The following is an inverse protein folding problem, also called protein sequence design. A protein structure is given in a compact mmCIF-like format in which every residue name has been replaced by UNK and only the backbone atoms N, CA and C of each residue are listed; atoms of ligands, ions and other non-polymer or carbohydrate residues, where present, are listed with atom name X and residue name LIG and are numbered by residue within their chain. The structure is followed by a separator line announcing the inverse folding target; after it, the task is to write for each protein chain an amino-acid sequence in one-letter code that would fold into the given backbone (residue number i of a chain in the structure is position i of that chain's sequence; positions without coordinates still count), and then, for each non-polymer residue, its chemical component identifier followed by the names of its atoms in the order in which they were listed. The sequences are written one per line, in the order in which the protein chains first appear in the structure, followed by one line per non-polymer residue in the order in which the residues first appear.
data_IF_593602168688
#
_entry.id   IF_593602168688
#
_cell.length_a   1.000
_cell.length_b   1.000
_cell.length_c   1.000
_cell.angle_alpha   90.00
_cell.angle_beta   90.00
_cell.angle_gamma   90.00
#
_symmetry.space_group_name_H-M   'P 1'
#
loop_
_entity.id
_entity.type
_entity.pdbx_description
1 polymer ?
#
# COMPACT_ATOMS: atom_id res chain seq x y z
N UNK A 1 -10.03 60.17 49.21
CA UNK A 1 -8.36 60.02 50.05
C UNK A 1 -8.01 61.07 49.64
N UNK A 2 -6.92 61.46 51.29
CA UNK A 2 -6.33 62.51 50.87
C UNK A 2 -4.87 62.35 50.46
N UNK A 3 -4.51 63.34 49.39
CA UNK A 3 -3.37 62.92 48.92
C UNK A 3 -2.04 63.19 49.64
N UNK A 4 -0.80 62.57 49.89
CA UNK A 4 0.67 62.68 50.43
C UNK A 4 1.19 64.11 51.05
N UNK A 5 0.55 65.08 50.09
CA UNK A 5 0.69 66.49 49.78
C UNK A 5 -0.06 67.14 50.47
N UNK A 6 -1.48 66.42 50.71
CA UNK A 6 -2.42 67.40 51.83
C UNK A 6 -1.88 66.69 53.07
N UNK A 7 -1.39 65.30 53.26
CA UNK A 7 -0.91 65.15 54.68
C UNK A 7 0.36 65.76 55.32
N UNK A 8 0.94 65.86 54.62
CA UNK A 8 2.64 66.81 54.65
C UNK A 8 2.38 68.09 55.16
N UNK A 9 1.38 68.97 54.34
CA UNK A 9 0.98 70.34 54.51
C UNK A 9 0.16 70.42 55.69
N UNK A 10 -0.62 69.67 56.33
CA UNK A 10 -1.70 69.29 57.22
C UNK A 10 -1.53 70.43 58.27
N UNK A 11 -1.59 71.66 58.53
CA UNK A 11 -1.39 72.85 60.02
C UNK A 11 -2.42 72.15 61.16
N UNK A 12 -1.94 72.29 62.36
CA UNK A 12 -2.97 71.74 63.39
C UNK A 12 -2.95 73.35 64.43
N UNK A 13 -4.12 73.60 64.93
CA UNK A 13 -4.63 74.39 65.92
C UNK A 13 -3.77 74.32 67.09
N UNK A 14 -2.83 75.28 67.77
CA UNK A 14 -2.87 75.28 68.96
C UNK A 14 -3.56 75.71 70.39
N UNK A 15 -3.58 74.29 70.72
CA UNK A 15 -4.96 74.68 72.18
C UNK A 15 -3.74 74.27 73.06
N UNK A 16 -4.50 75.58 74.12
CA UNK A 16 -3.47 75.59 75.49
C UNK A 16 -3.78 74.31 76.53
N UNK A 17 -3.18 73.59 76.79
CA UNK A 17 -3.01 72.55 77.31
C UNK A 17 -2.30 71.23 77.43
N UNK A 18 -1.58 70.08 77.86
CA UNK A 18 -0.59 68.54 77.08
C UNK A 18 -0.89 68.98 75.51
N UNK A 19 0.26 68.94 74.99
CA UNK A 19 0.38 69.46 73.73
C UNK A 19 1.28 68.27 73.37
N UNK A 20 1.13 67.54 71.96
CA UNK A 20 1.99 66.74 71.03
C UNK A 20 3.19 67.55 70.81
N UNK A 21 4.47 67.21 70.72
CA UNK A 21 5.74 68.34 70.11
C UNK A 21 5.45 68.59 68.34
N UNK A 22 5.16 69.56 68.29
CA UNK A 22 4.92 70.30 66.86
C UNK A 22 6.06 69.09 65.89
N UNK A 23 7.35 69.54 66.19
CA UNK A 23 8.37 68.50 65.30
C UNK A 23 8.40 67.36 64.96
N UNK A 24 7.69 66.62 66.48
CA UNK A 24 7.55 65.01 66.24
C UNK A 24 6.49 64.77 65.39
N UNK A 25 5.51 65.37 65.60
CA UNK A 25 3.92 65.40 64.58
C UNK A 25 4.08 65.72 62.99
N UNK A 26 5.01 66.51 62.87
CA UNK A 26 5.75 67.37 61.18
C UNK A 26 6.80 65.79 60.93
N UNK A 27 7.62 65.18 61.57
CA UNK A 27 8.46 64.17 61.38
C UNK A 27 7.13 63.15 60.94
N UNK A 28 6.34 62.62 61.64
CA UNK A 28 5.31 61.52 62.06
C UNK A 28 4.65 61.60 60.73
N UNK A 29 4.14 62.98 60.41
CA UNK A 29 3.28 63.35 59.07
C UNK A 29 4.21 63.27 57.70
N UNK A 30 5.08 63.59 57.71
CA UNK A 30 6.53 63.74 56.73
C UNK A 30 6.50 61.73 56.54
N UNK A 31 6.68 61.02 57.80
CA UNK A 31 6.68 59.35 57.36
C UNK A 31 5.41 58.94 56.97
N UNK A 32 4.28 58.79 57.04
CA UNK A 32 3.26 59.15 56.54
C UNK A 32 2.64 59.41 55.50
N UNK A 33 2.98 60.21 54.71
CA UNK A 33 2.90 60.66 53.67
C UNK A 33 4.00 60.30 52.09
N UNK A 34 4.91 59.50 52.91
CA UNK A 34 6.26 58.59 52.24
C UNK A 34 5.38 57.82 52.01
N UNK A 35 5.19 56.48 53.09
CA UNK A 35 4.22 55.31 53.04
C UNK A 35 3.39 55.60 52.23
N UNK A 36 2.04 56.23 52.54
CA UNK A 36 1.27 56.80 51.42
C UNK A 36 1.57 57.13 49.90
N UNK A 37 2.40 57.64 49.76
CA UNK A 37 3.29 57.87 48.69
C UNK A 37 3.51 56.87 47.74
N UNK A 38 4.24 55.87 48.35
CA UNK A 38 5.01 54.22 48.48
C UNK A 38 3.68 53.40 47.96
N UNK A 39 2.57 53.45 48.36
CA UNK A 39 1.78 52.33 48.56
C UNK A 39 0.42 52.70 47.57
N UNK A 40 0.40 54.15 47.04
CA UNK A 40 -0.08 55.01 45.68
C UNK A 40 0.74 54.30 44.27
N UNK A 41 2.09 53.82 44.85
CA UNK A 41 2.74 54.08 43.70
C UNK A 41 3.13 52.36 43.32
N UNK A 42 2.37 51.28 44.53
CA UNK A 42 2.74 49.98 44.60
C UNK A 42 1.00 49.93 43.91
N UNK A 43 0.28 50.56 44.16
CA UNK A 43 -1.14 50.41 43.45
C UNK A 43 -1.28 50.31 42.22
N UNK A 44 -0.68 51.51 41.36
CA UNK A 44 -0.84 51.97 40.32
C UNK A 44 -0.13 50.84 39.72
N UNK A 45 1.35 50.01 40.04
CA UNK A 45 2.04 49.46 39.69
C UNK A 45 1.16 47.92 39.17
N UNK A 46 0.35 48.00 40.63
CA UNK A 46 -0.71 46.41 40.62
C UNK A 46 -1.30 46.30 39.61
N UNK A 47 -1.84 47.36 39.70
CA UNK A 47 -3.39 47.90 38.35
C UNK A 47 -2.47 47.61 36.90
N UNK A 48 -1.37 48.20 36.59
CA UNK A 48 -1.05 47.95 35.69
C UNK A 48 -0.74 46.74 34.87
N UNK A 49 0.29 45.90 36.27
CA UNK A 49 0.31 44.30 36.01
C UNK A 49 -1.26 43.54 35.92
N UNK A 50 -2.19 43.92 36.41
CA UNK A 50 -3.91 43.69 36.29
C UNK A 50 -4.32 43.63 35.29
N UNK A 51 -3.88 44.87 34.15
CA UNK A 51 -4.20 45.05 32.88
C UNK A 51 -4.02 43.82 32.03
N UNK A 52 -2.67 43.82 31.99
CA UNK A 52 -1.71 43.00 31.18
C UNK A 52 -2.10 41.38 31.62
N UNK A 53 -1.87 41.33 32.63
CA UNK A 53 -2.69 39.76 32.69
C UNK A 53 -4.26 38.95 32.51
N UNK A 54 -5.08 40.32 32.27
CA UNK A 54 -6.10 40.20 31.58
C UNK A 54 -6.24 40.04 30.17
N UNK A 55 -5.35 41.11 30.11
CA UNK A 55 -5.31 40.49 28.19
C UNK A 55 -4.73 39.25 28.15
N UNK A 56 -3.40 39.02 28.45
CA UNK A 56 -2.77 38.01 28.31
C UNK A 56 -4.01 36.70 28.44
N UNK A 57 -4.89 36.84 29.48
CA UNK A 57 -5.72 35.88 29.81
C UNK A 57 -6.97 35.98 28.99
N UNK A 58 -7.42 36.75 28.50
CA UNK A 58 -8.06 36.54 27.08
C UNK A 58 -7.70 36.32 25.91
N UNK A 59 -6.26 36.50 25.40
CA UNK A 59 -4.96 36.16 24.34
C UNK A 59 -5.14 34.43 24.46
N UNK A 60 -5.05 33.87 25.71
CA UNK A 60 -5.14 32.66 26.41
C UNK A 60 -5.71 31.72 25.96
N UNK A 61 -7.67 32.53 26.05
CA UNK A 61 -8.72 32.28 25.70
C UNK A 61 -8.77 32.02 24.62
N UNK A 62 -8.53 32.70 23.36
CA UNK A 62 -8.88 32.83 22.30
C UNK A 62 -7.97 31.70 21.12
N UNK A 63 -6.41 31.47 21.51
CA UNK A 63 -5.87 30.71 21.63
C UNK A 63 -6.13 29.18 21.64
N UNK A 64 -6.83 29.15 22.70
CA UNK A 64 -7.39 27.71 23.31
C UNK A 64 -8.27 27.37 22.33
N UNK A 65 -9.53 28.50 22.21
CA UNK A 65 -10.70 28.20 21.38
C UNK A 65 -10.13 28.08 19.71
N UNK A 66 -9.06 28.39 19.44
CA UNK A 66 -8.42 28.42 17.97
C UNK A 66 -8.00 26.93 18.28
N UNK A 67 -7.19 26.44 18.84
CA UNK A 67 -6.88 25.27 19.20
C UNK A 67 -7.89 23.72 19.25
N UNK A 68 -8.46 23.92 20.04
CA UNK A 68 -9.94 22.83 20.07
C UNK A 68 -10.57 23.30 18.91
N UNK A 69 -10.69 24.54 17.42
CA UNK A 69 -11.31 24.44 16.48
C UNK A 69 -10.45 23.57 15.69
N UNK A 70 -8.78 23.68 15.46
CA UNK A 70 -8.04 22.98 14.61
C UNK A 70 -7.61 21.56 14.84
N UNK A 71 -8.20 21.21 16.27
CA UNK A 71 -8.58 19.19 16.87
C UNK A 71 -9.35 19.01 15.98
N UNK A 72 -10.36 20.13 16.23
CA UNK A 72 -12.07 19.23 15.77
C UNK A 72 -11.64 19.31 13.85
N UNK A 73 -11.32 20.06 13.67
CA UNK A 73 -10.93 20.29 12.46
C UNK A 73 -10.21 18.90 11.78
N UNK A 74 -8.84 18.62 12.52
CA UNK A 74 -7.86 17.94 12.79
C UNK A 74 -8.75 16.29 12.05
N UNK A 75 -9.41 15.83 13.29
CA UNK A 75 -10.42 14.88 13.26
C UNK A 75 -11.03 14.69 12.74
N UNK A 76 -12.08 15.46 12.24
CA UNK A 76 -12.99 15.54 11.31
C UNK A 76 -12.73 15.65 9.86
N UNK A 77 -11.25 15.56 9.52
CA UNK A 77 -10.62 15.54 8.37
C UNK A 77 -9.74 14.46 8.42
N UNK A 78 -9.57 13.88 9.79
CA UNK A 78 -8.87 12.33 9.75
C UNK A 78 -9.60 11.27 9.16
N UNK A 79 -11.23 11.57 9.59
CA UNK A 79 -12.37 10.84 9.94
C UNK A 79 -12.97 10.76 8.34
N UNK A 80 -12.87 12.02 7.33
CA UNK A 80 -12.88 12.20 6.32
C UNK A 80 -12.08 11.32 5.69
N UNK A 81 -10.71 11.13 5.69
CA UNK A 81 -9.93 10.63 5.03
C UNK A 81 -10.27 9.23 4.88
N UNK A 82 -10.19 8.68 6.00
CA UNK A 82 -10.39 7.36 5.98
C UNK A 82 -11.62 7.05 5.69
N UNK A 83 -12.80 7.55 5.61
CA UNK A 83 -14.22 7.23 5.18
C UNK A 83 -13.60 7.25 3.31
N UNK A 84 -13.05 8.04 2.50
CA UNK A 84 -12.63 8.52 1.53
C UNK A 84 -12.25 7.54 0.92
N UNK A 85 -10.86 6.69 2.05
CA UNK A 85 -10.25 5.77 1.34
C UNK A 85 -10.63 4.44 1.28
N UNK A 86 -11.76 4.22 2.15
CA UNK A 86 -12.68 3.02 2.50
C UNK A 86 -14.04 2.62 1.61
N UNK A 87 -14.40 3.98 1.05
CA UNK A 87 -15.18 3.96 0.11
C UNK A 87 -14.56 3.93 -1.30
N UNK A 88 -12.83 4.43 -1.66
CA UNK A 88 -12.19 3.90 -2.97
C UNK A 88 -11.72 2.55 -3.14
N UNK A 89 -11.38 2.10 -1.74
CA UNK A 89 -11.47 0.75 -1.64
C UNK A 89 -11.91 -0.10 -2.47
N UNK A 90 -13.03 -0.26 -1.32
CA UNK A 90 -14.39 -0.48 -1.83
C UNK A 90 -14.89 -0.46 -3.42
N UNK A 91 -14.91 0.22 -3.77
CA UNK A 91 -15.37 0.71 -5.11
C UNK A 91 -14.13 0.07 -6.00
N UNK A 92 -12.72 -0.14 -6.19
CA UNK A 92 -11.74 -0.86 -6.53
C UNK A 92 -11.75 -2.17 -6.41
N UNK A 93 -12.50 -2.64 -5.14
CA UNK A 93 -12.57 -4.31 -5.16
C UNK A 93 -13.31 -5.03 -6.13
N UNK A 94 -14.76 -3.94 -6.06
CA UNK A 94 -15.94 -4.13 -6.21
C UNK A 94 -15.68 -4.24 -8.26
N UNK A 95 -14.88 -3.21 -9.09
CA UNK A 95 -14.44 -2.89 -10.14
C UNK A 95 -13.63 -4.05 -10.66
N UNK A 96 -12.53 -4.28 -9.78
CA UNK A 96 -11.68 -5.40 -9.74
C UNK A 96 -12.63 -6.97 -9.78
N UNK A 97 -13.36 -7.17 -9.31
CA UNK A 97 -14.40 -8.02 -8.83
C UNK A 97 -15.23 -8.58 -10.42
N UNK A 98 -15.88 -7.38 -10.52
CA UNK A 98 -16.56 -7.32 -11.59
C UNK A 98 -15.56 -7.98 -12.98
N UNK A 99 -14.45 -7.20 -13.55
CA UNK A 99 -13.58 -7.66 -14.41
C UNK A 99 -13.05 -8.77 -14.35
N UNK A 100 -12.43 -9.25 -13.46
CA UNK A 100 -12.12 -10.74 -13.12
C UNK A 100 -13.73 -11.67 -13.44
N UNK A 101 -14.57 -11.56 -13.13
CA UNK A 101 -16.00 -11.91 -13.49
C UNK A 101 -16.12 -12.23 -14.88
N UNK A 102 -15.94 -10.88 -15.91
CA UNK A 102 -15.90 -10.95 -16.79
C UNK A 102 -14.76 -12.10 -17.38
N UNK A 103 -13.74 -11.45 -17.66
CA UNK A 103 -12.69 -12.06 -17.70
C UNK A 103 -12.30 -13.56 -17.80
N UNK A 104 -13.01 -14.61 -16.47
CA UNK A 104 -13.66 -15.45 -16.87
C UNK A 104 -14.99 -16.32 -17.84
N UNK A 105 -15.92 -15.65 -17.63
CA UNK A 105 -16.90 -15.70 -18.52
C UNK A 105 -16.79 -15.71 -20.14
N UNK A 106 -15.85 -14.62 -20.17
CA UNK A 106 -15.36 -14.74 -21.66
C UNK A 106 -14.50 -15.80 -21.98
N UNK A 107 -13.43 -16.19 -21.44
CA UNK A 107 -12.59 -17.63 -21.17
C UNK A 107 -13.07 -18.77 -21.25
N UNK A 108 -14.18 -19.36 -20.65
CA UNK A 108 -15.40 -19.97 -20.61
C UNK A 108 -16.13 -19.54 -21.71
N UNK A 109 -16.50 -18.95 -22.89
CA UNK A 109 -17.39 -18.79 -24.04
C UNK A 109 -16.08 -19.16 -24.84
N UNK A 110 -15.28 -18.50 -25.01
CA UNK A 110 -13.94 -18.82 -25.78
C UNK A 110 -13.22 -20.65 -25.84
N UNK A 111 -13.62 -21.04 -24.71
CA UNK A 111 -13.17 -22.64 -24.41
C UNK A 111 -14.67 -23.00 -25.02
N UNK A 112 -15.53 -22.90 -24.98
CA UNK A 112 -16.99 -23.40 -25.80
C UNK A 112 -16.90 -23.34 -27.27
N UNK A 113 -16.36 -22.16 -27.44
CA UNK A 113 -16.59 -21.98 -28.84
C UNK A 113 -15.26 -22.55 -29.56
N UNK A 114 -13.75 -23.11 -29.03
CA UNK A 114 -12.75 -23.73 -29.61
C UNK A 114 -13.23 -25.19 -29.11
N UNK A 115 -13.72 -25.12 -28.26
CA UNK A 115 -14.29 -26.95 -28.20
C UNK A 115 -15.30 -27.35 -29.59
N UNK A 116 -16.24 -26.65 -29.77
CA UNK A 116 -17.35 -26.84 -30.88
C UNK A 116 -16.46 -26.57 -32.30
N UNK A 117 -15.35 -25.95 -32.39
CA UNK A 117 -14.66 -25.65 -33.19
C UNK A 117 -14.14 -27.33 -33.69
N UNK A 118 -13.46 -27.76 -32.28
CA UNK A 118 -12.68 -28.83 -32.17
C UNK A 118 -13.10 -29.95 -32.60
N UNK A 119 -14.31 -30.49 -31.86
CA UNK A 119 -15.43 -31.69 -32.64
C UNK A 119 -15.73 -31.64 -34.60
N UNK A 120 -15.89 -29.93 -34.76
CA UNK A 120 -16.20 -30.04 -35.97
C UNK A 120 -15.44 -30.72 -37.08
N UNK A 121 -14.21 -30.02 -36.64
CA UNK A 121 -13.00 -30.80 -37.54
C UNK A 121 -12.49 -31.98 -36.99
N UNK A 122 -12.95 -32.83 -36.01
CA UNK A 122 -12.60 -34.12 -35.67
C UNK A 122 -14.03 -35.03 -36.98
N UNK A 123 -15.13 -34.12 -37.16
CA UNK A 123 -15.96 -34.73 -37.82
C UNK A 123 -15.66 -34.56 -39.34
N UNK A 124 -14.92 -33.42 -39.93
CA UNK A 124 -14.38 -32.79 -40.79
C UNK A 124 -13.40 -34.36 -41.37
N UNK A 125 -12.34 -34.44 -40.55
CA UNK A 125 -11.21 -35.67 -41.17
C UNK A 125 -11.97 -37.03 -40.78
N UNK A 126 -12.88 -37.62 -39.90
CA UNK A 126 -13.42 -38.72 -40.18
C UNK A 126 -14.10 -38.83 -41.49
N UNK A 127 -14.48 -37.79 -41.67
CA UNK A 127 -15.19 -37.53 -43.40
C UNK A 127 -14.50 -37.93 -44.04
N UNK A 128 -13.17 -37.01 -44.28
CA UNK A 128 -12.08 -37.16 -45.41
C UNK A 128 -11.55 -38.44 -44.71
N UNK A 129 -11.03 -39.02 -44.72
CA UNK A 129 -10.81 -40.77 -44.00
C UNK A 129 -11.77 -41.27 -44.66
N UNK A 130 -12.70 -41.34 -44.34
CA UNK A 130 -13.91 -42.23 -45.13
C UNK A 130 -13.66 -41.78 -46.66
N UNK A 131 -14.02 -40.97 -46.66
CA UNK A 131 -13.77 -40.65 -48.60
C UNK A 131 -12.74 -41.04 -49.11
N UNK A 132 -11.29 -40.92 -48.73
CA UNK A 132 -10.17 -41.53 -48.93
C UNK A 132 -9.84 -43.08 -49.27
N UNK A 133 -10.66 -43.70 -48.06
CA UNK A 133 -10.71 -45.20 -48.07
C UNK A 133 -11.79 -45.77 -49.42
N UNK A 134 -12.49 -44.93 -49.24
CA UNK A 134 -13.89 -45.44 -50.09
C UNK A 134 -13.01 -45.40 -52.11
N UNK A 135 -11.98 -44.32 -52.15
CA UNK A 135 -11.20 -43.48 -53.63
C UNK A 135 -10.88 -45.09 -53.62
N UNK A 136 -10.27 -45.55 -52.66
CA UNK A 136 -8.92 -46.41 -52.67
C UNK A 136 -9.28 -47.59 -53.53
N UNK A 137 -10.56 -47.87 -52.38
CA UNK A 137 -11.27 -49.61 -52.90
C UNK A 137 -11.94 -49.63 -54.01
N UNK A 138 -12.18 -47.89 -54.38
CA UNK A 138 -12.65 -48.36 -56.08
C UNK A 138 -11.70 -48.43 -57.07
N UNK A 139 -10.22 -47.72 -56.46
CA UNK A 139 -9.68 -47.82 -57.66
C UNK A 139 -8.50 -49.16 -57.43
N UNK A 140 -8.37 -50.20 -56.26
CA UNK A 140 -8.15 -51.43 -56.09
C UNK A 140 -9.29 -52.24 -57.06
N UNK A 141 -10.42 -51.73 -56.86
CA UNK A 141 -11.84 -52.51 -58.06
C UNK A 141 -11.61 -52.68 -59.02
N UNK A 142 -11.09 -51.08 -59.80
CA UNK A 142 -10.47 -50.51 -60.98
C UNK A 142 -9.59 -51.47 -61.88
N UNK A 143 -8.07 -51.69 -60.81
CA UNK A 143 -7.21 -52.16 -61.13
C UNK A 143 -7.31 -54.04 -61.20
N UNK A 144 -8.14 -54.61 -60.14
CA UNK A 144 -8.48 -55.86 -60.10
C UNK A 144 -9.45 -56.42 -61.52
N UNK A 145 -10.57 -54.90 -61.88
CA UNK A 145 -11.09 -55.45 -63.53
C UNK A 145 -10.05 -55.70 -64.71
N UNK A 146 -8.93 -55.26 -64.54
CA UNK A 146 -7.95 -55.14 -65.93
C UNK A 146 -7.23 -56.36 -65.91
N UNK A 147 -7.60 -56.97 -67.06
CA UNK A 147 -7.29 -57.73 -67.42
C UNK A 147 -6.03 -58.28 -67.92
N UNK A 148 -4.89 -58.70 -66.71
CA UNK A 148 -3.83 -59.32 -67.16
C UNK A 148 -3.65 -60.49 -67.49
N UNK A 149 -3.27 -60.91 -68.55
CA UNK A 149 -2.93 -61.80 -69.34
C UNK A 149 -2.11 -62.30 -68.45
N UNK A 150 -2.06 -63.73 -67.73
CA UNK A 150 -0.84 -63.87 -66.53
C UNK A 150 -0.26 -64.74 -67.54
N UNK A 151 0.00 -64.91 -68.69
CA UNK A 151 0.95 -65.29 -69.75
C UNK A 151 1.89 -64.70 -70.22
N UNK A 152 1.98 -63.58 -69.86
CA UNK A 152 2.94 -62.50 -70.74
C UNK A 152 4.10 -61.99 -69.43
N UNK A 153 3.97 -61.83 -68.16
CA UNK A 153 4.51 -61.74 -67.11
C UNK A 153 5.22 -62.80 -66.19
N UNK A 154 5.29 -63.66 -66.89
CA UNK A 154 5.89 -65.43 -66.56
C UNK A 154 7.54 -65.66 -66.91
N UNK A 155 8.37 -64.99 -67.55
CA UNK A 155 9.13 -65.50 -68.36
C UNK A 155 10.24 -64.81 -67.65
N UNK A 156 10.28 -63.44 -67.04
CA UNK A 156 11.79 -63.14 -66.25
C UNK A 156 12.26 -62.91 -65.03
N UNK A 157 11.31 -63.83 -63.86
CA UNK A 157 11.94 -64.07 -62.58
C UNK A 157 12.29 -65.37 -62.33
N UNK A 158 12.46 -66.46 -63.15
CA UNK A 158 12.95 -67.87 -63.02
C UNK A 158 14.47 -68.18 -63.25
N UNK A 159 15.13 -67.50 -63.87
CA UNK A 159 16.74 -67.69 -63.61
C UNK A 159 17.58 -66.47 -62.90
N UNK A 160 17.66 -66.66 -61.45
CA UNK A 160 18.63 -66.63 -60.50
C UNK A 160 18.31 -66.98 -59.08
N UNK A 161 18.68 -68.10 -58.76
CA UNK A 161 18.71 -68.39 -57.71
C UNK A 161 20.22 -68.80 -57.66
N UNK A 162 21.22 -67.53 -56.33
CA UNK A 162 22.26 -68.39 -56.07
C UNK A 162 22.21 -68.76 -55.01
N UNK A 163 22.76 -69.99 -54.50
CA UNK A 163 22.43 -71.24 -53.30
C UNK A 163 23.54 -69.97 -52.20
N UNK A 164 23.73 -70.50 -51.23
CA UNK A 164 23.81 -69.30 -50.21
C UNK A 164 25.67 -69.52 -49.75
N UNK A 165 26.13 -68.86 -49.32
CA UNK A 165 27.49 -68.83 -48.07
C UNK A 165 27.34 -68.72 -46.56
N UNK A 166 27.89 -69.46 -46.06
CA UNK A 166 27.95 -69.11 -44.67
C UNK A 166 28.10 -67.53 -44.03
N UNK A 167 28.23 -67.50 -42.51
CA UNK A 167 27.88 -66.67 -41.89
C UNK A 167 28.98 -65.62 -41.54
N UNK A 168 29.69 -64.68 -41.01
CA UNK A 168 29.03 -64.41 -39.70
C UNK A 168 28.83 -62.29 -39.41
N UNK A 169 27.84 -62.26 -38.35
CA UNK A 169 28.29 -60.92 -37.63
C UNK A 169 27.04 -59.95 -37.66
N UNK A 170 26.69 -59.59 -36.48
CA UNK A 170 26.28 -58.01 -35.98
C UNK A 170 25.71 -56.79 -37.13
N UNK A 171 24.46 -56.27 -36.55
CA UNK A 171 23.79 -56.04 -35.45
C UNK A 171 22.52 -55.53 -35.30
N UNK A 172 21.77 -55.91 -34.16
CA UNK A 172 20.77 -54.59 -33.33
C UNK A 172 19.24 -54.78 -34.16
N UNK A 173 18.78 -55.73 -33.38
CA UNK A 173 17.32 -55.28 -32.92
C UNK A 173 16.88 -53.61 -32.27
N UNK A 174 15.67 -53.06 -32.46
CA UNK A 174 14.13 -54.09 -32.24
C UNK A 174 13.35 -53.13 -33.09
N UNK A 175 11.90 -53.65 -33.72
CA UNK A 175 11.22 -53.90 -33.43
C UNK A 175 10.11 -53.13 -32.27
N UNK A 176 8.83 -52.33 -33.22
CA UNK A 176 7.83 -52.09 -32.34
C UNK A 176 6.67 -52.79 -33.03
N UNK A 177 5.93 -53.38 -32.30
CA UNK A 177 4.99 -54.54 -32.54
C UNK A 177 3.68 -53.66 -31.53
N UNK A 178 2.52 -53.34 -31.77
CA UNK A 178 1.19 -52.84 -31.45
C UNK A 178 1.03 -54.37 -30.90
N UNK A 179 -0.38 -54.63 -29.56
CA UNK A 179 -1.18 -54.89 -30.02
C UNK A 179 -1.80 -54.00 -28.54
N UNK A 180 -3.25 -53.74 -27.92
CA UNK A 180 -4.91 -54.38 -28.67
C UNK A 180 -5.56 -53.80 -27.37
N UNK A 181 -6.28 -53.54 -28.05
CA UNK A 181 -7.21 -53.00 -26.82
C UNK A 181 -8.41 -53.69 -25.91
N UNK A 182 -9.18 -53.35 -25.30
CA UNK A 182 -10.25 -53.56 -24.19
C UNK A 182 -10.38 -52.67 -23.18
N UNK A 183 -11.22 -52.07 -23.14
CA UNK A 183 -13.00 -51.61 -22.80
C UNK A 183 -13.27 -51.34 -21.57
N UNK A 184 -14.88 -50.71 -21.17
CA UNK A 184 -14.97 -49.48 -20.38
C UNK A 184 -15.70 -50.38 -19.63
N UNK A 185 -15.86 -49.52 -17.97
CA UNK A 185 -17.30 -50.06 -16.99
C UNK A 185 -16.55 -48.89 -16.30
N UNK A 186 -17.43 -47.80 -16.00
CA UNK A 186 -18.75 -47.20 -15.67
C UNK A 186 -19.16 -47.20 -14.11
N UNK A 187 -20.02 -46.04 -13.67
CA UNK A 187 -21.03 -46.05 -12.83
C UNK A 187 -20.45 -45.65 -11.41
N UNK A 188 -20.13 -44.51 -10.91
CA UNK A 188 -19.84 -43.87 -9.23
C UNK A 188 -20.94 -44.56 -8.44
N UNK A 189 -20.79 -43.70 -7.17
CA UNK A 189 -21.52 -43.94 -6.20
C UNK A 189 -21.10 -43.32 -5.13
N UNK A 190 -22.19 -42.11 -4.57
CA UNK A 190 -21.81 -41.14 -3.65
C UNK A 190 -22.98 -41.39 -3.02
N UNK A 191 -23.12 -41.47 -1.40
CA UNK A 191 -23.87 -40.73 -0.86
C UNK A 191 -23.43 -40.09 0.90
N UNK A 192 -23.49 -38.65 0.99
CA UNK A 192 -23.59 -37.87 1.67
C UNK A 192 -23.93 -38.35 3.38
N UNK A 193 -23.32 -38.33 4.58
CA UNK A 193 -23.85 -37.05 5.40
C UNK A 193 -23.72 -37.11 6.63
N UNK A 194 -23.17 -35.44 7.14
CA UNK A 194 -23.05 -34.99 8.47
C UNK A 194 -23.18 -35.77 9.51
N UNK A 195 -22.67 -34.92 10.99
CA UNK A 195 -22.14 -33.40 11.00
C UNK A 195 -21.41 -33.18 12.32
N UNK A 196 -20.66 -31.81 12.35
CA UNK A 196 -20.43 -30.80 13.76
C UNK A 196 -19.75 -31.74 14.37
N UNK A 197 -18.39 -30.40 15.19
CA UNK A 197 -18.71 -29.26 15.37
C UNK A 197 -16.79 -29.12 15.50
N UNK A 198 -16.62 -27.37 16.35
CA UNK A 198 -15.71 -26.72 16.03
C UNK A 198 -14.62 -27.00 16.89
N UNK A 199 -13.52 -26.11 16.73
CA UNK A 199 -12.23 -25.59 17.82
C UNK A 199 -10.93 -26.66 17.92
N UNK A 200 -9.88 -25.55 17.85
CA UNK A 200 -8.58 -26.48 18.23
C UNK A 200 -7.37 -26.17 17.59
N UNK A 201 -6.46 -24.91 17.60
CA UNK A 201 -5.48 -25.00 17.08
C UNK A 201 -4.46 -25.97 17.19
N UNK A 202 -3.27 -26.31 16.25
CA UNK A 202 -2.24 -27.13 16.58
C UNK A 202 -1.95 -27.47 14.65
N UNK A 203 -0.38 -26.90 14.44
CA UNK A 203 0.69 -27.03 14.53
C UNK A 203 0.42 -28.28 13.49
N UNK A 204 1.41 -27.97 12.65
CA UNK A 204 2.28 -29.08 11.73
C UNK A 204 3.55 -27.89 10.90
N UNK A 205 4.60 -29.03 10.60
CA UNK A 205 5.70 -28.57 10.68
C UNK A 205 6.47 -28.57 9.43
N UNK A 206 7.97 -27.52 9.56
CA UNK A 206 8.69 -27.59 8.55
C UNK A 206 9.19 -28.64 8.24
N UNK A 207 8.72 -28.74 6.49
CA UNK A 207 9.76 -29.96 5.78
C UNK A 207 10.50 -28.78 4.62
N UNK A 208 11.55 -28.83 4.70
CA UNK A 208 12.56 -28.50 3.68
C UNK A 208 12.40 -30.41 3.08
N UNK A 209 12.40 -30.06 1.71
CA UNK A 209 12.40 -30.70 0.99
C UNK A 209 12.98 -30.56 -0.70
N UNK A 210 13.77 -31.31 -1.10
CA UNK A 210 15.23 -30.55 -2.06
C UNK A 210 14.14 -30.61 -3.64
N UNK A 211 13.98 -29.73 -4.24
CA UNK A 211 14.27 -29.70 -5.48
C UNK A 211 15.09 -29.98 -6.43
N UNK A 212 14.77 -31.22 -7.49
CA UNK A 212 15.82 -32.01 -8.23
C UNK A 212 16.66 -30.71 -9.48
N UNK A 213 17.45 -31.29 -10.46
CA UNK A 213 18.39 -30.24 -11.18
C UNK A 213 17.46 -30.31 -12.80
N UNK A 214 17.55 -29.01 -12.95
CA UNK A 214 17.91 -28.54 -14.29
C UNK A 214 17.79 -28.89 -15.51
N UNK A 215 17.26 -27.73 -16.23
CA UNK A 215 17.47 -27.81 -17.94
C UNK A 215 16.14 -28.19 -19.06
N UNK A 216 15.10 -26.95 -19.06
CA UNK A 216 15.28 -26.84 -20.61
C UNK A 216 14.53 -25.36 -20.98
N UNK A 217 14.96 -25.07 -21.89
CA UNK A 217 15.59 -22.84 -22.71
C UNK A 217 14.22 -22.11 -22.73
N UNK A 218 13.74 -21.35 -21.85
CA UNK A 218 13.47 -20.36 -21.91
C UNK A 218 14.44 -19.41 -23.27
N UNK A 219 13.54 -18.84 -24.15
CA UNK A 219 14.18 -18.26 -25.06
C UNK A 219 14.31 -16.58 -24.61
N UNK A 220 15.56 -15.92 -25.11
CA UNK A 220 16.11 -14.44 -24.50
C UNK A 220 14.66 -13.83 -25.09
N UNK A 221 14.22 -12.89 -24.10
CA UNK A 221 13.31 -11.17 -24.59
C UNK A 221 14.38 -10.31 -24.95
N UNK A 222 14.67 -10.64 -26.18
CA UNK A 222 15.39 -9.37 -26.40
C UNK A 222 14.76 -8.09 -27.27
N UNK A 223 14.57 -6.97 -25.53
CA UNK A 223 14.02 -5.84 -26.03
C UNK A 223 14.71 -5.21 -27.26
N UNK A 224 13.61 -4.35 -28.28
CA UNK A 224 14.62 -3.75 -29.60
C UNK A 224 14.91 -2.24 -29.04
N UNK A 225 15.81 -1.66 -28.65
CA UNK A 225 16.56 -0.22 -27.90
C UNK A 225 16.08 0.69 -29.18
N UNK A 226 14.59 0.77 -30.01
CA UNK A 226 14.45 1.96 -31.12
C UNK A 226 13.07 1.94 -31.31
N UNK A 227 12.51 2.51 -29.80
CA UNK A 227 11.68 3.46 -30.30
C UNK A 227 11.97 5.12 -29.20
N UNK A 228 12.43 5.59 -29.74
CA UNK A 228 12.60 6.63 -28.61
C UNK A 228 11.64 7.68 -28.83
N UNK A 229 10.99 7.34 -27.57
CA UNK A 229 9.92 7.96 -26.91
C UNK A 229 10.68 9.54 -26.53
N UNK A 230 10.52 10.45 -27.36
CA UNK A 230 10.83 11.76 -27.29
C UNK A 230 10.11 13.02 -25.84
N UNK A 231 11.14 11.98 -24.41
CA UNK A 231 10.76 13.10 -23.29
C UNK A 231 10.89 14.51 -23.51
N UNK A 232 9.55 15.15 -23.78
CA UNK A 232 10.00 17.04 -23.18
C UNK A 232 10.59 16.70 -22.12
N UNK A 233 11.44 17.37 -21.86
CA UNK A 233 12.73 17.40 -20.49
C UNK A 233 11.98 18.64 -19.89
N UNK A 234 10.53 17.79 -19.19
CA UNK A 234 9.84 19.13 -18.26
C UNK A 234 10.44 18.75 -16.74
N UNK A 235 10.73 20.46 -16.93
CA UNK A 235 11.69 20.58 -15.91
C UNK A 235 11.65 19.81 -14.27
N UNK A 236 13.25 19.50 -14.54
CA UNK A 236 14.23 18.37 -13.35
C UNK A 236 13.41 19.30 -11.95
N UNK A 237 12.60 18.36 -11.26
CA UNK A 237 12.13 18.56 -9.65
C UNK A 237 13.56 18.36 -9.28
N UNK A 238 14.02 20.03 -9.16
CA UNK A 238 15.15 20.43 -8.04
C UNK A 238 14.60 19.89 -6.88
N UNK A 239 14.87 19.01 -5.35
CA UNK A 239 14.13 19.15 -4.57
C UNK A 239 14.71 20.72 -3.98
N UNK A 240 13.86 21.71 -3.35
CA UNK A 240 14.27 22.67 -2.84
C UNK A 240 14.92 22.65 -1.61
N UNK A 241 15.98 22.28 -1.44
CA UNK A 241 16.73 22.31 0.00
C UNK A 241 16.69 21.05 1.01
N UNK A 242 17.98 20.75 1.74
CA UNK A 242 17.38 20.03 2.65
C UNK A 242 16.27 20.80 3.54
N UNK A 243 15.91 19.57 4.42
CA UNK A 243 15.10 20.61 4.93
C UNK A 243 15.63 21.65 5.94
N UNK A 244 15.42 22.65 6.20
CA UNK A 244 16.03 23.33 7.02
C UNK A 244 15.35 22.97 8.57
N UNK A 245 16.36 22.98 9.31
CA UNK A 245 15.95 22.88 10.88
C UNK A 245 15.05 23.89 10.79
N UNK A 246 13.88 23.44 11.53
CA UNK A 246 12.98 24.82 11.97
C UNK A 246 13.92 25.49 12.29
N UNK A 247 13.73 27.06 12.07
CA UNK A 247 14.28 27.90 12.80
C UNK A 247 14.08 28.44 14.01
N UNK A 248 15.45 28.50 14.88
CA UNK A 248 15.03 27.78 16.84
C UNK A 248 14.34 29.13 17.05
N UNK A 249 13.26 29.40 17.13
CA UNK A 249 12.48 30.22 17.24
C UNK A 249 12.48 31.29 18.68
N UNK A 250 13.81 32.13 18.50
CA UNK A 250 14.28 33.22 19.21
C UNK A 250 12.68 33.89 20.08
N UNK A 251 11.96 33.80 21.24
CA UNK A 251 11.32 34.79 21.69
C UNK A 251 11.45 35.97 21.21
N UNK A 252 10.57 36.99 20.68
CA UNK A 252 10.97 38.20 20.70
C UNK A 252 11.39 38.67 21.74
N UNK A 253 11.82 38.57 23.04
CA UNK A 253 11.89 38.91 24.13
C UNK A 253 13.60 38.45 24.20
N UNK A 254 14.22 38.20 23.67
CA UNK A 254 15.43 37.40 23.80
C UNK A 254 15.78 36.30 25.16
N UNK A 255 16.66 35.79 25.88
CA UNK A 255 16.43 35.41 27.12
C UNK A 255 16.04 35.43 27.67
N UNK A 256 14.78 35.06 28.79
CA UNK A 256 14.18 35.20 29.62
C UNK A 256 14.86 35.18 31.08
N UNK A 257 15.55 36.26 31.70
CA UNK A 257 16.58 36.69 33.17
C UNK A 257 15.57 36.34 33.92
N UNK A 258 15.37 35.63 35.45
CA UNK A 258 14.73 35.80 36.63
C UNK A 258 15.47 36.26 37.44
N UNK A 259 15.80 37.29 37.89
CA UNK A 259 16.92 37.69 38.74
C UNK A 259 18.67 37.29 38.32
N UNK A 260 19.54 37.37 39.28
CA UNK A 260 20.61 37.33 38.76
C UNK A 260 21.52 36.19 38.53
N UNK A 261 20.64 35.17 38.74
CA UNK A 261 20.98 33.34 38.88
C UNK A 261 20.57 32.54 37.75
N UNK A 262 19.02 33.10 37.42
CA UNK A 262 18.29 32.09 36.90
C UNK A 262 18.04 32.04 35.50
N UNK A 263 18.56 31.69 34.66
CA UNK A 263 18.10 31.25 33.15
C UNK A 263 17.52 29.86 32.78
N UNK A 264 16.44 30.20 32.29
CA UNK A 264 15.63 29.25 31.61
C UNK A 264 16.28 29.21 30.23
N UNK A 265 17.04 28.32 29.83
CA UNK A 265 17.31 27.80 28.64
C UNK A 265 16.69 26.63 28.26
N UNK A 266 15.69 26.74 27.21
CA UNK A 266 14.83 25.88 26.94
C UNK A 266 15.71 24.63 26.02
N UNK A 267 15.14 23.32 27.16
CA UNK A 267 16.12 21.87 26.72
C UNK A 267 15.08 21.38 25.48
N UNK A 268 14.78 21.64 24.57
CA UNK A 268 13.91 20.72 23.86
C UNK A 268 14.50 19.24 23.70
N UNK A 269 15.67 19.21 23.93
CA UNK A 269 16.80 17.92 23.23
C UNK A 269 16.17 16.33 23.73
N UNK A 270 15.47 16.67 25.11
CA UNK A 270 15.58 15.27 26.35
C UNK A 270 14.13 14.77 25.77
N UNK A 271 12.75 14.78 25.15
CA UNK A 271 12.17 13.77 25.07
C UNK A 271 12.04 12.70 23.45
N UNK A 272 12.74 12.19 23.51
CA UNK A 272 12.85 10.75 22.80
C UNK A 272 13.34 9.96 22.81
N UNK A 273 12.66 9.06 24.15
CA UNK A 273 12.78 7.86 23.96
C UNK A 273 11.12 6.71 24.57
#
# INVERSE_FOLDING_TARGET
MLNPNEIANKRFDKVMGQKYRADEVDNYLAQVADSMNDLLEEKQELEKKLIVLADKLEEYKDDEESLRSALLGAQKLGDSVVRDAKAKARDILEDAEARANMIVEDAKMEIERQQAGFVRMQREVATFKSKLQLAYKQHLELIASIPVDENVVNPAMKKTQPKPPEAPAESDEPSESVPEQTEMEDAGDFPADSPENPDGLADLPAQEDGYPPAEDELPPLTYSEEDSFQYEETDEYIPDGEPEEPARRESRFGPLKFGREFDLKRNDGKRRR
#
